data_IF_722831531659
#
_entry.id   IF_722831531659
#
_cell.length_a   1.000
_cell.length_b   1.000
_cell.length_c   1.000
_cell.angle_alpha   90.00
_cell.angle_beta   90.00
_cell.angle_gamma   90.00
#
_symmetry.space_group_name_H-M   'P 1'
#
loop_
_entity.id
_entity.type
_entity.pdbx_description
1 polymer ?
#
# COMPACT_ATOMS: atom_id res chain seq x y z
N UNK A 1 32.45 58.41 -18.98
CA UNK A 1 31.12 58.72 -18.73
C UNK A 1 29.79 58.03 -19.52
N UNK A 2 29.98 57.12 -18.99
CA UNK A 2 28.77 56.84 -17.94
C UNK A 2 27.26 56.11 -18.65
N UNK A 3 27.50 54.63 -18.91
CA UNK A 3 26.21 54.34 -18.61
C UNK A 3 24.91 54.58 -17.99
N UNK A 4 23.87 54.91 -18.36
CA UNK A 4 22.86 54.74 -16.71
C UNK A 4 22.84 52.83 -16.30
N UNK A 5 22.14 52.91 -15.17
CA UNK A 5 21.94 51.50 -14.91
C UNK A 5 20.71 50.41 -14.94
N UNK A 6 20.82 49.35 -15.38
CA UNK A 6 19.89 48.27 -14.59
C UNK A 6 18.65 48.96 -14.67
N UNK A 7 17.84 47.79 -15.50
CA UNK A 7 16.48 46.87 -14.87
C UNK A 7 16.31 45.44 -15.62
N UNK A 8 17.22 44.93 -14.54
CA UNK A 8 16.64 43.55 -14.59
C UNK A 8 15.29 43.03 -14.03
N UNK A 9 14.31 41.86 -14.83
CA UNK A 9 12.86 41.86 -14.31
C UNK A 9 12.47 41.73 -13.58
N UNK A 10 11.29 41.85 -12.85
CA UNK A 10 10.64 41.89 -11.74
C UNK A 10 9.61 40.43 -12.75
N UNK A 11 9.24 39.51 -12.12
CA UNK A 11 8.33 38.50 -12.22
C UNK A 11 8.90 37.18 -12.67
N UNK A 12 9.88 36.33 -12.01
CA UNK A 12 9.70 34.60 -12.19
C UNK A 12 9.47 33.95 -11.12
N UNK A 13 8.00 34.39 -10.55
CA UNK A 13 6.94 33.16 -9.62
C UNK A 13 5.89 32.85 -11.03
N UNK A 14 6.19 31.22 -10.88
CA UNK A 14 4.35 30.59 -11.74
C UNK A 14 3.37 31.35 -11.44
N UNK A 15 2.44 31.55 -11.82
CA UNK A 15 0.85 31.87 -11.46
C UNK A 15 -0.02 30.88 -11.72
N UNK A 16 0.66 29.54 -11.73
CA UNK A 16 -0.66 28.57 -11.41
C UNK A 16 0.38 27.59 -11.42
N UNK A 17 0.15 26.27 -10.58
CA UNK A 17 0.39 24.76 -10.19
C UNK A 17 1.04 24.15 -11.97
N UNK A 18 0.49 24.95 -12.97
CA UNK A 18 0.51 23.68 -14.37
C UNK A 18 2.13 24.01 -15.36
N UNK A 19 2.51 25.70 -14.96
CA UNK A 19 3.86 25.93 -15.02
C UNK A 19 4.82 24.92 -14.92
N UNK A 20 4.66 24.11 -13.92
CA UNK A 20 5.36 23.71 -12.97
C UNK A 20 5.64 21.76 -13.45
N UNK A 21 4.46 21.34 -14.70
CA UNK A 21 4.15 20.07 -14.73
C UNK A 21 3.91 20.19 -16.27
N UNK A 22 5.61 20.31 -16.74
CA UNK A 22 5.56 19.81 -18.39
C UNK A 22 6.38 18.32 -18.50
N UNK A 23 5.94 17.70 -19.15
CA UNK A 23 6.49 16.60 -19.49
C UNK A 23 7.96 16.69 -20.31
N UNK A 24 9.35 16.72 -19.87
CA UNK A 24 10.15 16.69 -20.64
C UNK A 24 10.38 15.16 -21.12
N UNK A 25 10.40 15.30 -22.32
CA UNK A 25 10.56 14.26 -23.21
C UNK A 25 12.00 13.78 -23.31
N UNK A 26 12.58 12.85 -23.17
CA UNK A 26 13.61 11.81 -23.25
C UNK A 26 13.91 10.87 -24.03
N UNK A 27 14.60 10.43 -24.79
CA UNK A 27 14.25 9.81 -25.84
C UNK A 27 15.03 8.30 -25.70
N UNK A 28 14.71 7.39 -26.40
CA UNK A 28 14.60 6.28 -26.60
C UNK A 28 16.71 5.79 -26.86
N UNK A 29 16.89 5.19 -26.03
CA UNK A 29 18.61 4.11 -26.13
C UNK A 29 18.70 2.44 -26.44
N UNK A 30 19.17 2.30 -27.54
CA UNK A 30 19.49 0.62 -27.52
C UNK A 30 20.53 0.76 -26.95
N UNK A 31 20.92 -0.97 -25.95
CA UNK A 31 22.02 -1.88 -26.52
C UNK A 31 21.68 -3.28 -25.83
N UNK A 32 21.69 -4.25 -26.95
CA UNK A 32 22.90 -5.01 -27.17
C UNK A 32 23.15 -6.01 -25.98
N UNK A 33 23.30 -7.28 -26.42
CA UNK A 33 24.21 -8.49 -26.05
C UNK A 33 24.52 -8.71 -24.54
N UNK A 34 24.11 -9.97 -24.58
CA UNK A 34 25.21 -10.58 -24.08
C UNK A 34 24.92 -11.98 -23.87
N UNK A 35 25.65 -13.24 -24.90
CA UNK A 35 25.59 -14.25 -24.51
C UNK A 35 26.09 -15.45 -23.70
N UNK A 36 24.84 -16.45 -23.44
CA UNK A 36 25.47 -17.06 -22.07
C UNK A 36 26.03 -18.99 -22.90
N UNK A 37 27.17 -18.67 -22.46
CA UNK A 37 27.91 -20.17 -22.67
C UNK A 37 26.95 -21.21 -21.71
N UNK A 38 27.24 -22.16 -22.31
CA UNK A 38 26.17 -23.53 -21.58
C UNK A 38 27.65 -24.42 -21.09
N UNK A 39 27.42 -25.02 -19.77
CA UNK A 39 28.25 -26.29 -19.38
C UNK A 39 27.43 -27.23 -19.34
N UNK A 40 27.84 -29.02 -20.14
CA UNK A 40 27.24 -29.96 -19.77
C UNK A 40 27.59 -30.88 -18.68
N UNK A 41 26.73 -31.63 -18.25
CA UNK A 41 26.17 -32.38 -17.16
C UNK A 41 26.90 -33.47 -16.37
N UNK A 42 26.65 -33.88 -15.31
CA UNK A 42 27.72 -34.57 -14.34
C UNK A 42 28.01 -36.04 -14.00
N UNK A 43 28.92 -36.37 -13.47
CA UNK A 43 29.39 -37.94 -13.06
C UNK A 43 28.77 -38.41 -12.07
N UNK A 44 28.28 -39.53 -11.98
CA UNK A 44 27.87 -40.20 -10.85
C UNK A 44 28.67 -40.82 -9.74
N UNK A 45 28.36 -41.00 -8.26
CA UNK A 45 29.18 -41.87 -7.34
C UNK A 45 28.57 -41.65 -5.92
N UNK A 46 27.33 -42.21 -5.51
CA UNK A 46 26.69 -42.92 -4.25
C UNK A 46 27.58 -43.87 -3.15
N UNK A 47 27.89 -44.32 -2.14
CA UNK A 47 26.74 -44.59 -1.38
C UNK A 47 27.20 -43.98 0.02
N UNK A 48 26.26 -43.09 0.74
CA UNK A 48 25.15 -43.49 1.75
C UNK A 48 25.49 -43.85 2.65
N UNK A 49 26.01 -43.37 4.24
CA UNK A 49 26.17 -43.37 4.78
C UNK A 49 24.99 -42.76 6.01
N UNK A 50 23.96 -44.01 6.34
CA UNK A 50 22.86 -43.65 7.45
C UNK A 50 23.40 -43.19 8.74
N UNK A 51 23.60 -41.48 8.84
CA UNK A 51 23.41 -41.01 9.96
C UNK A 51 22.24 -40.52 10.84
N UNK A 52 21.64 -40.82 11.97
CA UNK A 52 20.44 -41.16 12.61
C UNK A 52 19.95 -39.96 12.64
N UNK A 53 18.43 -40.29 12.59
CA UNK A 53 17.46 -39.25 12.26
C UNK A 53 17.56 -38.67 13.96
N UNK A 54 18.24 -37.13 13.60
CA UNK A 54 17.51 -36.40 14.78
C UNK A 54 16.89 -35.61 14.23
N UNK A 55 15.17 -35.35 15.24
CA UNK A 55 14.33 -35.03 14.43
C UNK A 55 14.56 -33.59 14.71
N UNK A 56 14.41 -33.02 13.37
CA UNK A 56 14.93 -31.67 13.25
C UNK A 56 13.49 -30.96 13.48
N UNK A 57 13.60 -29.64 14.43
CA UNK A 57 12.89 -28.83 14.73
C UNK A 57 11.61 -28.62 13.91
N UNK A 58 10.54 -28.97 13.64
CA UNK A 58 9.54 -28.26 12.90
C UNK A 58 9.57 -27.01 12.26
N UNK A 59 10.46 -26.99 10.92
CA UNK A 59 10.73 -25.93 10.38
C UNK A 59 9.46 -24.88 10.65
N UNK A 60 10.10 -23.54 11.23
CA UNK A 60 8.90 -22.78 11.64
C UNK A 60 8.36 -22.51 10.22
N UNK A 61 6.88 -22.86 10.39
CA UNK A 61 5.66 -22.25 9.16
C UNK A 61 5.80 -20.72 8.83
N UNK A 62 7.09 -20.37 8.44
CA UNK A 62 7.57 -19.23 8.05
C UNK A 62 6.85 -18.13 7.82
N UNK A 63 7.43 -16.92 7.12
CA UNK A 63 6.51 -15.34 7.12
C UNK A 63 5.22 -15.98 6.00
N UNK A 64 5.11 -17.08 5.08
CA UNK A 64 4.36 -17.57 4.29
C UNK A 64 2.95 -17.81 5.02
N UNK A 65 3.02 -18.32 5.91
CA UNK A 65 2.66 -18.81 7.17
C UNK A 65 1.17 -17.89 7.52
N UNK A 66 2.15 -16.57 8.31
CA UNK A 66 1.48 -15.38 8.72
C UNK A 66 0.84 -14.38 7.75
N UNK A 67 1.18 -14.95 6.51
CA UNK A 67 0.47 -14.56 5.28
C UNK A 67 -0.83 -14.80 4.78
N UNK A 68 -1.26 -15.99 4.78
CA UNK A 68 -1.76 -17.09 4.62
C UNK A 68 -3.22 -16.71 5.72
N UNK A 69 -2.49 -16.21 6.98
CA UNK A 69 -3.60 -16.50 8.14
C UNK A 69 -4.07 -15.25 8.20
N UNK A 70 -3.11 -13.66 8.30
CA UNK A 70 -3.51 -12.76 7.27
C UNK A 70 -4.60 -12.81 6.41
N UNK A 71 -4.90 -13.44 5.51
CA UNK A 71 -5.67 -13.48 4.13
C UNK A 71 -7.26 -14.22 4.68
N UNK A 72 -6.82 -15.20 5.98
CA UNK A 72 -8.38 -15.77 6.65
C UNK A 72 -8.82 -14.54 7.60
N UNK A 73 -8.12 -14.09 8.36
CA UNK A 73 -8.72 -13.04 9.45
C UNK A 73 -9.10 -11.75 8.55
N UNK A 74 -8.29 -11.19 7.57
CA UNK A 74 -8.89 -10.20 6.99
C UNK A 74 -10.40 -10.25 6.68
N UNK A 75 -10.18 -11.77 5.36
CA UNK A 75 -11.87 -11.56 4.74
C UNK A 75 -12.91 -12.24 5.79
N UNK A 76 -12.50 -12.85 7.14
CA UNK A 76 -13.80 -12.82 8.03
C UNK A 76 -13.47 -11.22 8.86
N UNK A 77 -12.83 -10.63 9.53
CA UNK A 77 -13.02 -9.46 9.68
C UNK A 77 -13.91 -8.06 9.10
N UNK A 78 -14.08 -8.32 7.87
CA UNK A 78 -14.33 -7.37 6.99
C UNK A 78 -15.12 -7.63 6.05
N UNK A 79 -15.29 -8.90 6.32
CA UNK A 79 -16.42 -9.79 5.46
C UNK A 79 -16.06 -9.88 3.91
N UNK A 80 -15.05 -10.13 3.53
CA UNK A 80 -14.24 -9.57 2.04
C UNK A 80 -14.53 -11.08 1.48
N UNK A 81 -14.92 -10.53 0.08
CA UNK A 81 -14.79 -11.94 -0.31
C UNK A 81 -13.89 -11.52 -1.80
N UNK A 82 -12.60 -12.55 -1.87
CA UNK A 82 -11.83 -12.24 -3.23
C UNK A 82 -12.66 -13.08 -4.53
N UNK A 83 -12.71 -11.78 -5.56
CA UNK A 83 -13.40 -12.44 -6.67
C UNK A 83 -12.30 -13.14 -7.62
N UNK A 84 -10.53 -12.71 -7.30
CA UNK A 84 -9.91 -13.15 -8.40
C UNK A 84 -8.65 -13.23 -7.92
N UNK A 85 -7.70 -13.66 -7.59
CA UNK A 85 -6.36 -13.42 -7.23
C UNK A 85 -5.69 -12.84 -8.54
N UNK A 86 -4.94 -11.72 -8.35
CA UNK A 86 -4.03 -11.12 -9.34
C UNK A 86 -2.70 -11.72 -9.94
N UNK A 87 -2.06 -11.86 -10.90
CA UNK A 87 -0.99 -12.29 -11.28
C UNK A 87 0.68 -10.81 -11.29
N UNK A 88 -0.79 -9.88 -11.32
CA UNK A 88 -0.55 -8.25 -11.07
C UNK A 88 0.18 -7.74 -9.75
N UNK A 89 0.98 -6.54 -9.76
CA UNK A 89 1.16 -5.81 -8.44
C UNK A 89 0.23 -4.66 -7.82
N UNK A 90 -1.24 -4.97 -8.57
CA UNK A 90 -2.60 -3.65 -8.44
C UNK A 90 -3.47 -4.65 -8.27
N UNK A 91 -4.24 -4.56 -7.34
CA UNK A 91 -6.27 -4.93 -7.18
C UNK A 91 -7.06 -3.65 -7.45
N UNK A 92 -8.28 -4.07 -7.06
CA UNK A 92 -9.40 -3.27 -7.17
C UNK A 92 -10.02 -3.60 -5.81
N UNK A 93 -11.08 -2.48 -5.10
CA UNK A 93 -12.33 -3.20 -4.31
C UNK A 93 -13.43 -1.79 -4.88
N UNK A 94 -14.40 -3.13 -4.87
CA UNK A 94 -15.45 -2.21 -4.96
C UNK A 94 -16.97 -3.08 -4.18
N UNK A 95 -17.97 -2.65 -4.06
CA UNK A 95 -19.04 -2.97 -3.35
C UNK A 95 -20.20 -3.24 -3.92
N UNK A 96 -21.17 -3.91 -3.96
CA UNK A 96 -22.38 -4.55 -4.72
C UNK A 96 -23.63 -4.33 -3.73
N UNK A 97 -24.00 -3.39 -3.73
CA UNK A 97 -25.58 -3.49 -3.24
C UNK A 97 -26.67 -4.37 -3.78
N UNK A 98 -27.47 -4.88 -3.12
CA UNK A 98 -28.65 -5.59 -3.74
C UNK A 98 -29.86 -4.88 -3.50
N UNK A 99 -31.13 -5.23 -3.90
CA UNK A 99 -32.37 -4.99 -3.73
C UNK A 99 -33.01 -4.98 -2.63
N UNK A 100 -32.23 -6.11 -1.66
CA UNK A 100 -33.17 -6.31 -0.30
C UNK A 100 -32.10 -5.90 0.59
N UNK A 101 -31.36 -4.58 0.20
CA UNK A 101 -30.61 -4.25 0.90
C UNK A 101 -29.26 -4.32 1.71
N UNK A 102 -29.04 -5.83 1.43
CA UNK A 102 -27.46 -6.45 1.99
C UNK A 102 -26.58 -5.99 0.77
N UNK A 103 -25.28 -6.01 1.44
CA UNK A 103 -24.32 -5.51 0.79
C UNK A 103 -23.04 -6.61 0.29
N UNK A 104 -22.69 -6.53 -0.91
CA UNK A 104 -21.10 -7.53 -0.67
C UNK A 104 -20.18 -6.54 -0.65
N UNK A 105 -19.16 -7.20 -0.25
CA UNK A 105 -17.35 -6.38 -0.61
C UNK A 105 -16.66 -7.20 -1.21
N UNK A 106 -16.35 -6.78 -2.18
CA UNK A 106 -15.91 -7.60 -3.48
C UNK A 106 -13.63 -6.64 -3.43
N UNK A 107 -13.00 -7.96 -3.43
CA UNK A 107 -11.85 -7.07 -4.17
C UNK A 107 -11.42 -8.35 -5.33
N UNK A 108 -10.44 -7.50 -5.98
CA UNK A 108 -9.27 -8.48 -6.68
C UNK A 108 -7.87 -7.76 -6.05
N UNK A 109 -6.58 -8.28 -5.91
CA UNK A 109 -5.73 -8.20 -5.53
C UNK A 109 -4.90 -9.34 -5.82
N UNK A 110 -3.07 -9.19 -5.81
CA UNK A 110 -1.98 -10.23 -5.63
C UNK A 110 -2.45 -11.18 -4.65
N UNK A 111 -2.11 -12.39 -3.91
CA UNK A 111 -2.23 -13.16 -3.42
C UNK A 111 -0.98 -12.70 -2.41
N UNK A 112 -1.38 -12.70 -1.51
CA UNK A 112 0.16 -12.21 -0.38
C UNK A 112 1.30 -13.34 -0.14
N UNK A 113 1.81 -13.16 -0.61
CA UNK A 113 3.41 -14.47 -0.62
C UNK A 113 4.90 -13.52 -0.05
N UNK A 114 4.44 -12.43 -0.23
CA UNK A 114 5.55 -11.33 -0.10
C UNK A 114 5.39 -9.91 0.61
N UNK A 115 5.92 -9.22 1.06
CA UNK A 115 5.55 -7.64 1.90
C UNK A 115 5.00 -7.00 0.40
N UNK A 116 5.77 -6.83 -0.99
CA UNK A 116 4.77 -6.14 -1.41
C UNK A 116 3.06 -6.92 -2.17
N UNK A 117 2.78 -8.08 -2.24
CA UNK A 117 1.48 -8.74 -2.59
C UNK A 117 0.23 -8.29 -1.44
N UNK A 118 1.50 -8.17 -0.19
CA UNK A 118 0.49 -8.51 1.36
C UNK A 118 0.35 -6.94 1.33
N UNK A 119 0.88 -5.98 1.00
CA UNK A 119 0.74 -4.31 1.18
C UNK A 119 -0.27 -3.72 -0.02
N UNK A 120 -0.28 -4.32 -1.21
CA UNK A 120 -1.42 -4.09 -2.17
C UNK A 120 -2.30 -4.76 -1.60
N UNK A 121 -2.47 -6.45 -0.88
CA UNK A 121 -4.26 -6.62 -0.71
C UNK A 121 -4.50 -5.66 0.72
N UNK A 122 -4.14 -5.63 1.28
CA UNK A 122 -3.82 -4.73 2.65
C UNK A 122 -4.22 -3.39 2.02
N UNK A 123 -4.39 -2.77 1.04
CA UNK A 123 -4.71 -1.82 0.65
C UNK A 123 -6.10 -1.48 -0.19
N UNK A 124 -6.59 -3.07 -0.65
CA UNK A 124 -7.37 -3.30 -1.36
C UNK A 124 -8.85 -2.98 -0.10
N UNK A 125 -8.18 -4.29 1.00
CA UNK A 125 -8.39 -3.93 2.30
C UNK A 125 -9.43 -2.58 2.93
N UNK A 126 -7.85 -1.98 2.83
CA UNK A 126 -8.20 -0.34 3.58
C UNK A 126 -9.24 0.39 2.99
N UNK A 127 -9.48 0.12 1.48
CA UNK A 127 -10.62 0.88 0.99
C UNK A 127 -12.09 0.11 1.81
N UNK A 128 -12.25 -0.99 2.08
CA UNK A 128 -13.07 -1.69 2.70
C UNK A 128 -13.32 -1.14 4.33
N UNK A 129 -12.21 -0.92 4.53
CA UNK A 129 -12.01 -0.63 6.55
C UNK A 129 -12.14 0.65 6.38
N UNK A 130 -11.77 1.76 5.55
CA UNK A 130 -12.45 3.44 6.11
C UNK A 130 -13.27 3.56 5.57
N UNK A 131 -13.99 2.69 4.84
CA UNK A 131 -15.47 3.25 3.54
C UNK A 131 -15.13 3.50 2.26
N UNK A 132 -15.74 3.61 1.45
CA UNK A 132 -15.69 4.42 -0.13
C UNK A 132 -16.32 5.54 0.45
N UNK A 133 -16.11 6.78 -0.69
CA UNK A 133 -16.39 7.98 -0.45
C UNK A 133 -15.94 8.73 0.72
N UNK A 134 -15.18 8.20 2.02
CA UNK A 134 -15.42 8.54 3.35
C UNK A 134 -14.37 10.09 2.92
N UNK A 135 -13.43 10.00 2.37
CA UNK A 135 -12.46 11.21 1.88
C UNK A 135 -12.72 11.52 0.20
N UNK A 136 -11.86 12.49 0.55
CA UNK A 136 -12.57 13.75 -0.60
C UNK A 136 -10.95 14.74 -0.74
N UNK A 137 -10.57 14.67 -1.75
CA UNK A 137 -11.12 13.76 -3.30
C UNK A 137 -10.44 12.29 -3.30
N UNK A 138 -10.30 11.63 -4.57
CA UNK A 138 -10.57 10.15 -4.62
C UNK A 138 -8.86 9.71 -4.19
N UNK A 139 -7.87 10.91 -4.68
CA UNK A 139 -6.79 10.93 -4.35
C UNK A 139 -5.89 10.53 -2.65
N UNK A 140 -7.36 11.54 -1.51
CA UNK A 140 -7.00 11.98 -0.32
C UNK A 140 -7.02 9.80 0.01
N UNK A 141 -7.97 9.32 -0.52
CA UNK A 141 -8.60 8.08 -0.07
C UNK A 141 -7.74 7.13 -0.57
N UNK A 142 -6.81 7.07 -1.54
CA UNK A 142 -5.81 6.51 -1.48
C UNK A 142 -4.87 6.43 -0.85
N UNK A 143 -4.57 7.60 -0.07
CA UNK A 143 -3.44 8.02 0.66
C UNK A 143 -4.09 7.33 2.43
N UNK A 144 -5.52 7.29 2.51
CA UNK A 144 -5.98 6.69 3.62
C UNK A 144 -5.78 5.24 3.72
N UNK A 145 -6.38 4.58 2.48
CA UNK A 145 -5.85 3.59 2.08
C UNK A 145 -4.61 2.65 1.86
N UNK A 146 -3.72 3.14 1.75
CA UNK A 146 -2.14 3.18 2.16
C UNK A 146 -1.77 3.31 3.53
N UNK A 147 -2.27 4.46 4.34
CA UNK A 147 -1.93 4.58 5.88
C UNK A 147 -2.53 3.44 6.44
N UNK A 148 -3.46 3.49 6.22
CA UNK A 148 -4.18 1.89 6.79
C UNK A 148 -4.10 0.37 6.50
N UNK A 149 -3.13 0.51 5.29
CA UNK A 149 -2.06 -0.92 4.89
C UNK A 149 -1.05 -0.88 5.68
N UNK A 150 -0.50 -0.09 5.84
CA UNK A 150 1.16 0.16 6.69
C UNK A 150 1.13 0.31 7.89
N UNK A 151 -0.16 1.03 8.46
CA UNK A 151 -0.42 1.03 10.06
C UNK A 151 -0.88 -0.66 10.09
N UNK A 152 -1.63 -1.38 9.55
CA UNK A 152 -1.87 -2.74 9.77
C UNK A 152 -0.71 -3.55 9.56
N UNK A 153 0.18 -3.47 8.59
CA UNK A 153 1.56 -4.55 8.60
C UNK A 153 2.79 -3.59 9.80
N UNK A 154 2.67 -2.86 10.32
CA UNK A 154 3.45 -2.59 11.38
C UNK A 154 2.90 -3.03 12.58
N UNK A 155 1.50 -3.03 12.95
CA UNK A 155 0.49 -4.12 14.48
C UNK A 155 0.94 -4.93 14.10
N UNK A 156 0.80 -5.71 13.05
CA UNK A 156 1.04 -7.26 13.03
C UNK A 156 2.38 -7.52 13.22
N UNK A 157 3.50 -7.04 12.83
CA UNK A 157 4.73 -7.02 13.07
C UNK A 157 5.04 -7.57 11.58
N UNK A 158 4.39 -7.43 10.42
CA UNK A 158 4.65 -7.84 8.94
C UNK A 158 5.96 -6.97 8.49
N UNK A 159 6.35 -7.77 7.48
CA UNK A 159 7.50 -7.16 6.86
C UNK A 159 7.56 -6.25 5.95
N UNK A 160 7.57 -4.67 6.34
CA UNK A 160 7.24 -3.11 5.28
C UNK A 160 8.61 -2.82 4.87
N UNK A 161 9.25 -3.56 3.74
CA UNK A 161 10.35 -3.27 2.82
C UNK A 161 10.37 -1.61 2.30
N UNK A 162 12.00 -1.33 1.99
CA UNK A 162 11.77 -0.46 1.37
C UNK A 162 10.96 -0.36 0.03
N UNK A 163 11.26 -1.44 -0.51
CA UNK A 163 10.30 -1.73 -2.02
C UNK A 163 8.79 -1.05 -2.07
N UNK A 164 8.25 -1.84 -0.71
CA UNK A 164 6.92 -1.16 -0.11
C UNK A 164 6.90 0.26 -0.38
N UNK A 165 7.58 0.72 0.61
CA UNK A 165 7.14 1.86 0.89
C UNK A 165 7.48 3.09 -0.46
N UNK A 166 8.05 3.01 -1.64
CA UNK A 166 8.79 2.83 -2.47
C UNK A 166 7.51 3.31 -3.44
N UNK A 167 7.05 1.83 -3.80
CA UNK A 167 5.50 1.68 -4.25
C UNK A 167 4.25 2.41 -3.88
N UNK A 168 4.22 2.67 -2.58
CA UNK A 168 3.37 3.55 -1.98
C UNK A 168 3.26 5.17 -2.46
N UNK A 169 4.69 5.61 -2.75
CA UNK A 169 5.10 6.83 -2.98
C UNK A 169 4.88 7.21 -4.81
N UNK A 170 4.98 6.22 -5.56
CA UNK A 170 4.74 6.24 -6.89
C UNK A 170 3.21 5.78 -6.98
N UNK A 171 2.43 5.04 -6.04
CA UNK A 171 0.79 5.13 -6.24
C UNK A 171 0.19 6.14 -6.35
N UNK A 172 0.61 6.85 -5.14
CA UNK A 172 0.10 8.06 -4.59
C UNK A 172 0.59 9.29 -5.66
N UNK A 173 1.83 9.82 -5.95
CA UNK A 173 2.35 10.35 -7.23
C UNK A 173 1.62 10.20 -8.61
N UNK A 174 1.19 9.02 -8.71
CA UNK A 174 0.66 8.66 -9.40
C UNK A 174 -1.19 9.37 -9.04
N UNK A 175 -2.04 8.35 -8.34
CA UNK A 175 -2.96 9.56 -7.79
C UNK A 175 -3.46 10.76 -8.11
N UNK A 176 -2.51 11.45 -7.59
CA UNK A 176 -2.18 13.07 -7.47
C UNK A 176 -2.09 13.93 -9.07
N UNK A 177 -1.31 12.81 -10.05
CA UNK A 177 -1.60 13.55 -11.15
C UNK A 177 -3.15 12.95 -12.22
N UNK A 178 -3.64 12.16 -11.77
CA UNK A 178 -4.68 11.34 -12.21
C UNK A 178 -5.54 12.48 -11.83
N UNK A 179 -5.82 12.56 -10.36
CA UNK A 179 -6.70 14.00 -9.62
C UNK A 179 -6.46 15.05 -10.71
N UNK A 180 -4.99 15.55 -10.79
CA UNK A 180 -5.00 17.34 -11.58
C UNK A 180 -5.07 16.79 -12.62
N UNK A 181 -5.23 15.78 -13.56
CA UNK A 181 -5.48 15.71 -14.94
C UNK A 181 -7.38 16.15 -15.47
N UNK A 182 -8.32 15.49 -13.93
CA UNK A 182 -9.33 15.58 -13.34
C UNK A 182 -10.33 16.92 -13.11
N UNK A 183 -8.92 18.06 -13.03
CA UNK A 183 -9.47 19.22 -12.55
C UNK A 183 -9.80 19.34 -10.81
N UNK A 184 -8.77 18.56 -10.20
CA UNK A 184 -8.27 19.17 -8.51
C UNK A 184 -8.13 20.30 -8.55
N UNK A 185 -8.56 21.37 -8.19
CA UNK A 185 -8.14 22.78 -7.63
C UNK A 185 -7.44 22.81 -6.84
N UNK A 186 -7.25 21.87 -5.67
CA UNK A 186 -6.63 22.21 -4.45
C UNK A 186 -5.91 20.81 -3.63
N UNK A 187 -4.53 20.78 -3.74
CA UNK A 187 -3.75 19.44 -3.22
C UNK A 187 -4.38 19.50 -1.77
N UNK A 188 -4.61 18.23 -1.11
CA UNK A 188 -4.78 17.97 0.35
C UNK A 188 -3.44 18.01 1.08
N UNK A 189 -3.20 18.90 2.10
CA UNK A 189 -1.55 18.97 2.98
C UNK A 189 -1.04 17.18 2.75
N UNK A 190 -1.82 16.22 3.31
CA UNK A 190 -1.13 15.06 3.54
C UNK A 190 -0.49 14.59 1.96
N UNK A 191 -1.28 15.15 1.23
CA UNK A 191 0.00 14.46 -0.41
C UNK A 191 0.82 15.55 -1.00
N UNK A 192 1.17 16.70 0.34
CA UNK A 192 2.30 17.31 -0.65
C UNK A 192 3.59 16.44 -0.75
N UNK A 193 3.97 15.73 0.03
CA UNK A 193 5.23 15.10 0.40
C UNK A 193 5.15 14.03 -1.06
N UNK A 194 3.76 13.96 -1.95
CA UNK A 194 3.90 12.80 -2.89
C UNK A 194 3.88 13.42 -4.22
N UNK A 195 4.40 15.14 -4.41
CA UNK A 195 3.36 15.76 -5.78
C UNK A 195 4.71 15.60 -6.56
N UNK A 196 5.75 15.66 -6.06
CA UNK A 196 7.02 15.20 -7.30
C UNK A 196 7.15 13.95 -6.69
N UNK A 197 7.60 13.21 -7.89
CA UNK A 197 8.30 11.62 -7.92
C UNK A 197 9.84 11.57 -7.35
N UNK A 198 9.47 10.68 -6.75
CA UNK A 198 10.67 10.69 -5.85
C UNK A 198 11.57 9.50 -6.48
N UNK A 199 13.02 10.49 -6.88
CA UNK A 199 14.30 9.52 -7.65
C UNK A 199 14.37 8.38 -6.89
N UNK A 200 14.89 7.56 -7.92
CA UNK A 200 15.48 5.93 -6.86
C UNK A 200 16.70 6.13 -6.40
N UNK A 201 17.44 7.48 -6.03
CA UNK A 201 18.55 7.64 -5.64
C UNK A 201 18.39 8.07 -4.20
N UNK A 202 17.24 8.73 -3.99
CA UNK A 202 16.58 8.78 -2.62
C UNK A 202 15.87 7.58 -1.61
N UNK A 203 15.91 7.35 -0.76
CA UNK A 203 14.73 6.60 0.21
C UNK A 203 13.95 7.26 -0.13
N UNK A 204 12.81 6.33 -0.03
CA UNK A 204 11.16 6.39 0.40
C UNK A 204 10.94 7.03 1.32
N UNK A 205 10.06 7.83 1.57
CA UNK A 205 9.31 8.40 2.83
C UNK A 205 9.11 7.58 3.94
N UNK A 206 9.09 7.88 5.21
CA UNK A 206 8.84 7.25 6.54
C UNK A 206 7.65 6.17 6.29
N UNK A 207 7.13 4.68 6.59
CA UNK A 207 5.70 4.32 6.34
C UNK A 207 4.69 5.26 6.74
N UNK A 208 4.95 5.75 7.86
CA UNK A 208 3.80 6.97 8.27
C UNK A 208 4.23 8.35 8.66
N UNK A 209 3.68 9.08 8.03
CA UNK A 209 4.11 10.33 8.04
C UNK A 209 3.47 10.82 9.48
N UNK A 210 2.78 10.68 9.94
CA UNK A 210 2.12 11.11 11.01
C UNK A 210 2.15 9.63 12.05
N UNK A 211 2.03 9.85 13.42
CA UNK A 211 2.00 8.70 14.55
C UNK A 211 0.77 8.38 14.44
N UNK A 212 0.92 6.66 14.13
CA UNK A 212 -0.24 6.03 14.22
C UNK A 212 -1.06 6.01 15.03
N UNK A 213 -2.49 6.60 14.58
CA UNK A 213 -3.46 6.61 15.48
C UNK A 213 -4.60 5.40 16.21
N UNK A 214 -3.33 4.41 16.19
CA UNK A 214 -3.73 2.84 16.19
C UNK A 214 -4.70 3.00 14.89
N UNK A 215 -4.51 1.42 14.66
CA UNK A 215 -5.45 1.23 13.56
C UNK A 215 -7.12 1.50 14.31
N UNK A 216 -8.16 1.80 13.24
CA UNK A 216 -9.66 1.26 13.94
C UNK A 216 -9.59 0.36 13.73
N UNK A 217 -9.35 -1.09 14.07
CA UNK A 217 -9.39 -2.13 14.67
C UNK A 217 -10.16 -2.33 16.27
N UNK A 218 -9.77 -1.08 16.53
CA UNK A 218 -10.45 -1.52 18.25
C UNK A 218 -11.74 -0.89 18.32
N UNK A 219 -12.76 -0.78 17.43
CA UNK A 219 -13.70 -0.58 17.47
C UNK A 219 -15.07 -0.66 16.15
N UNK A 220 -15.00 -2.26 16.91
CA UNK A 220 -16.39 -3.51 16.35
C UNK A 220 -16.02 -4.10 17.86
N UNK A 221 -17.06 -3.72 18.77
CA UNK A 221 -17.04 -3.81 20.08
C UNK A 221 -17.93 -3.50 21.27
N UNK A 222 -18.89 -2.38 20.80
CA UNK A 222 -20.00 -1.91 21.41
C UNK A 222 -21.32 -3.07 21.32
N UNK A 223 -21.66 -3.90 21.63
CA UNK A 223 -23.08 -4.55 21.49
C UNK A 223 -23.69 -4.03 23.01
N UNK A 224 -24.82 -3.43 22.85
CA UNK A 224 -25.60 -3.15 23.44
C UNK A 224 -26.58 -4.16 24.62
N UNK A 225 -25.52 -4.26 25.68
CA UNK A 225 -26.84 -4.73 26.67
C UNK A 225 -25.84 -5.65 27.97
N UNK A 226 -25.70 -4.93 29.48
CA UNK A 226 -25.97 -5.61 30.34
C UNK A 226 -26.26 -3.71 31.20
N UNK A 227 -27.48 -3.50 31.33
CA UNK A 227 -28.47 -2.58 32.26
C UNK A 227 -28.84 -3.77 33.54
N UNK A 228 -27.71 -4.32 34.05
CA UNK A 228 -28.39 -5.42 35.58
C UNK A 228 -28.61 -4.73 36.43
N UNK A 229 -29.20 -4.33 37.24
CA UNK A 229 -29.92 -4.13 38.74
C UNK A 229 -29.02 -4.26 40.07
N UNK A 230 -27.96 -3.28 40.23
CA UNK A 230 -27.76 -3.08 41.72
C UNK A 230 -29.29 -2.37 42.89
N UNK A 231 -30.08 -3.59 43.12
CA UNK A 231 -30.44 -3.39 44.51
C UNK A 231 -30.28 -2.78 45.60
N UNK A 232 -31.02 -1.31 45.77
CA UNK A 232 -30.59 -0.76 47.10
C UNK A 232 -30.53 -2.04 48.63
N UNK A 233 -29.22 -1.83 48.96
CA UNK A 233 -29.31 -2.47 50.78
C UNK A 233 -29.49 -1.24 51.63
N UNK A 234 -30.40 -0.88 52.43
CA UNK A 234 -30.68 -0.30 53.65
C UNK A 234 -30.55 -1.45 54.68
N UNK A 235 -30.09 -1.09 55.83
CA UNK A 235 -30.49 -1.84 57.20
C UNK A 235 -29.45 -0.70 57.58
#
# INVERSE_FOLDING_TARGET
>A
MSDPPSKRPARWFPSTLWDLIRPGSSPRARASKSEVIAPVPPAAGTPSVRSNASARPARSNGMKARYEELVVDMKRRYGIRVVRWRSSTSGCAWQVHYKDGSMARLIESPHPRGPMSCAVFLHEIGHHAIGFGTYRPRCLEEYHAWRWSFETMIVLNLNLTEAVRRRRDEALHYAIQKAARRGLKRLPAELVPFLEPRSRDLAPLPALLEEPRGPFLASTGSGPGETADRVSQTV
#
